data_IF_086712843557
#
_entry.id   IF_086712843557
#
_cell.length_a   1.000
_cell.length_b   1.000
_cell.length_c   1.000
_cell.angle_alpha   90.00
_cell.angle_beta   90.00
_cell.angle_gamma   90.00
#
_symmetry.space_group_name_H-M   'P 1'
#
loop_
_entity.id
_entity.type
_entity.pdbx_description
1 polymer ?
#
# COMPACT_ATOMS: atom_id res chain seq x y z
N UNK A 1 -39.93 16.04 43.67
CA UNK A 1 -38.63 16.00 43.24
C UNK A 1 -38.21 14.62 43.01
N UNK A 2 -37.78 14.40 41.56
CA UNK A 2 -37.57 13.39 41.35
C UNK A 2 -35.81 13.12 40.89
N UNK A 3 -35.45 12.26 41.72
CA UNK A 3 -33.54 11.95 42.00
C UNK A 3 -33.29 12.09 39.98
N UNK A 4 -32.53 12.87 40.33
CA UNK A 4 -31.27 13.59 38.59
C UNK A 4 -30.14 11.99 38.73
N UNK A 5 -30.70 10.94 38.54
CA UNK A 5 -29.86 10.10 37.75
C UNK A 5 -28.22 10.14 37.78
N UNK A 6 -27.40 9.44 38.37
CA UNK A 6 -26.11 9.20 38.50
C UNK A 6 -25.41 8.86 36.73
N UNK A 7 -25.39 10.22 36.21
CA UNK A 7 -24.37 10.51 35.45
C UNK A 7 -23.40 9.42 35.43
N UNK A 8 -22.67 8.20 35.34
CA UNK A 8 -22.12 7.38 35.26
C UNK A 8 -20.92 7.75 35.30
N UNK A 9 -19.78 7.75 35.97
CA UNK A 9 -18.45 7.96 35.95
C UNK A 9 -17.65 6.99 34.52
N UNK A 10 -18.31 6.53 34.34
CA UNK A 10 -17.77 5.12 33.33
C UNK A 10 -17.93 5.68 31.77
N UNK A 11 -19.04 6.92 31.49
CA UNK A 11 -19.55 7.25 30.31
C UNK A 11 -18.34 8.37 30.07
N UNK A 12 -17.67 9.21 30.84
CA UNK A 12 -16.53 9.92 30.51
C UNK A 12 -15.82 9.37 30.03
N UNK A 13 -15.06 8.66 30.96
CA UNK A 13 -13.96 7.51 30.64
C UNK A 13 -13.54 7.44 29.01
N UNK A 14 -14.64 6.53 28.95
CA UNK A 14 -15.01 5.91 27.85
C UNK A 14 -14.80 6.79 26.67
N UNK A 15 -15.21 7.86 26.78
CA UNK A 15 -15.21 8.87 25.96
C UNK A 15 -14.34 9.87 25.37
N UNK A 16 -13.64 9.96 26.38
CA UNK A 16 -11.92 10.43 26.53
C UNK A 16 -11.00 9.83 26.08
N UNK A 17 -10.94 8.53 25.71
CA UNK A 17 -10.17 7.11 25.31
C UNK A 17 -10.61 6.90 23.98
N UNK A 18 -11.93 6.94 23.62
CA UNK A 18 -12.68 7.09 22.17
C UNK A 18 -11.39 8.54 21.78
N UNK A 19 -12.03 9.75 22.12
CA UNK A 19 -11.27 10.86 21.67
C UNK A 19 -9.97 10.76 21.25
N UNK A 20 -8.87 10.16 22.32
CA UNK A 20 -7.80 9.98 22.05
C UNK A 20 -7.14 8.87 21.18
N UNK A 21 -8.16 7.98 20.44
CA UNK A 21 -7.97 6.68 19.37
C UNK A 21 -8.07 7.47 18.31
N UNK A 22 -9.53 8.34 18.46
CA UNK A 22 -9.34 9.47 17.07
C UNK A 22 -8.38 10.32 17.00
N UNK A 23 -7.82 11.17 17.63
CA UNK A 23 -7.30 12.21 17.38
C UNK A 23 -5.49 11.79 16.90
N UNK A 24 -4.92 10.45 17.51
CA UNK A 24 -4.07 9.94 17.29
C UNK A 24 -4.13 8.71 15.48
N UNK A 25 -5.45 8.57 15.10
CA UNK A 25 -5.66 8.07 13.68
C UNK A 25 -5.73 9.11 12.90
N UNK A 26 -6.32 10.22 13.50
CA UNK A 26 -6.32 11.36 12.18
C UNK A 26 -5.31 12.20 12.48
N UNK A 27 -4.36 12.26 13.03
CA UNK A 27 -2.34 12.68 12.92
C UNK A 27 -1.78 11.28 12.25
N UNK A 28 -2.24 10.10 12.19
CA UNK A 28 -1.64 9.23 11.44
C UNK A 28 -1.75 8.73 9.96
N UNK A 29 -3.42 9.58 9.83
CA UNK A 29 -3.78 9.64 8.26
C UNK A 29 -2.95 11.20 7.28
N UNK A 30 -3.06 12.26 8.41
CA UNK A 30 -1.92 13.13 7.98
C UNK A 30 -1.14 12.60 7.80
N UNK A 31 0.07 11.85 8.44
CA UNK A 31 1.35 11.28 8.07
C UNK A 31 1.19 10.98 7.13
N UNK A 32 0.15 9.92 6.56
CA UNK A 32 0.27 8.93 5.43
C UNK A 32 0.23 10.03 4.62
N UNK A 33 -0.73 10.77 4.11
CA UNK A 33 -0.84 11.66 3.16
C UNK A 33 0.14 12.13 2.89
N UNK A 34 1.08 12.64 3.83
CA UNK A 34 2.28 13.71 3.23
C UNK A 34 3.16 12.57 3.00
N UNK A 35 3.59 11.38 3.24
CA UNK A 35 4.39 10.72 2.74
C UNK A 35 3.59 9.66 1.25
N UNK A 36 2.71 9.89 1.30
CA UNK A 36 2.23 9.35 -0.37
C UNK A 36 2.03 11.02 -1.29
N UNK A 37 2.11 11.88 -0.73
CA UNK A 37 2.40 12.87 -1.75
C UNK A 37 4.07 13.04 -1.98
N UNK A 38 5.00 12.81 -1.02
CA UNK A 38 5.86 13.06 -1.04
C UNK A 38 6.56 11.50 -2.39
N UNK A 39 6.13 10.43 -2.26
CA UNK A 39 5.96 8.85 -3.41
C UNK A 39 5.57 9.48 -4.28
N UNK A 40 4.96 10.48 -4.39
CA UNK A 40 3.83 11.05 -6.05
C UNK A 40 5.53 11.94 -6.58
N UNK A 41 5.54 12.69 -5.80
CA UNK A 41 6.52 13.79 -6.32
C UNK A 41 7.74 13.17 -6.85
N UNK A 42 8.01 12.21 -5.95
CA UNK A 42 9.42 11.26 -6.58
C UNK A 42 8.97 10.74 -7.82
N UNK A 43 7.90 9.71 -8.19
CA UNK A 43 7.95 9.56 -9.27
C UNK A 43 7.31 10.57 -10.49
N UNK A 44 6.64 11.90 -10.06
CA UNK A 44 7.28 13.04 -11.22
C UNK A 44 8.46 13.60 -11.69
N UNK A 45 9.12 13.63 -10.76
CA UNK A 45 10.61 13.45 -10.79
C UNK A 45 11.82 12.48 -11.69
N UNK A 46 10.91 11.32 -11.33
CA UNK A 46 11.43 10.29 -12.56
C UNK A 46 10.85 10.30 -13.98
N UNK A 47 9.45 10.52 -13.78
CA UNK A 47 9.29 10.63 -14.97
C UNK A 47 9.58 12.02 -16.37
N UNK A 48 10.08 13.01 -15.06
CA UNK A 48 10.99 14.65 -15.44
C UNK A 48 12.38 14.31 -16.30
N UNK A 49 13.35 12.99 -15.38
CA UNK A 49 14.21 12.57 -15.76
C UNK A 49 14.27 11.58 -17.27
N UNK A 50 12.86 11.00 -17.58
CA UNK A 50 12.80 10.07 -18.70
C UNK A 50 12.19 8.94 -18.34
N UNK A 51 12.33 8.42 -16.76
CA UNK A 51 11.90 7.01 -16.64
C UNK A 51 10.54 6.62 -17.06
N UNK A 52 9.95 5.18 -16.95
CA UNK A 52 9.04 4.99 -17.19
C UNK A 52 8.52 4.45 -15.70
N UNK A 53 7.36 5.62 -15.46
CA UNK A 53 6.81 5.27 -14.12
C UNK A 53 5.75 3.81 -13.83
N UNK A 54 5.38 3.65 -14.60
CA UNK A 54 4.62 2.64 -15.13
C UNK A 54 5.88 1.13 -14.55
N UNK A 55 6.58 1.09 -15.16
CA UNK A 55 7.65 0.12 -15.13
C UNK A 55 8.27 0.08 -13.29
N UNK A 56 8.34 1.49 -13.41
CA UNK A 56 9.14 1.53 -11.80
C UNK A 56 8.19 1.12 -10.61
N UNK A 57 6.74 1.48 -10.89
CA UNK A 57 5.87 0.91 -10.10
C UNK A 57 5.70 -0.49 -10.10
N UNK A 58 6.06 -1.30 -11.20
CA UNK A 58 6.09 -2.79 -10.93
C UNK A 58 7.35 -3.55 -10.17
N UNK A 59 8.37 -2.59 -10.57
CA UNK A 59 9.46 -3.00 -9.79
C UNK A 59 9.76 -2.28 -8.49
N UNK A 60 9.02 -2.09 -8.31
CA UNK A 60 8.93 -1.35 -6.78
C UNK A 60 7.70 -2.63 -5.97
N UNK A 61 6.90 -2.78 -6.70
CA UNK A 61 6.11 -4.06 -5.91
C UNK A 61 6.89 -5.35 -6.19
N UNK A 62 7.38 -5.66 -7.09
CA UNK A 62 8.18 -6.79 -7.19
C UNK A 62 8.70 -7.09 -5.97
N UNK A 63 9.78 -6.01 -5.79
CA UNK A 63 10.83 -5.90 -4.60
C UNK A 63 10.11 -6.20 -3.14
N UNK A 64 8.34 -5.65 -3.22
CA UNK A 64 8.11 -5.98 -2.20
C UNK A 64 7.64 -7.97 -1.58
N UNK A 65 7.63 -8.43 -2.79
CA UNK A 65 6.96 -9.82 -2.56
C UNK A 65 8.58 -10.40 -1.96
N UNK A 66 7.85 -11.47 -1.62
CA UNK A 66 9.26 -12.78 -0.77
C UNK A 66 9.66 -13.57 -2.04
N UNK A 67 10.93 -13.92 -2.07
CA UNK A 67 12.02 -14.67 -3.04
C UNK A 67 11.17 -15.56 -3.77
N UNK A 68 10.90 -16.10 -2.63
CA UNK A 68 9.81 -17.73 -3.22
C UNK A 68 9.14 -17.36 -3.91
N UNK A 69 7.96 -16.28 -3.90
CA UNK A 69 6.84 -16.41 -4.22
C UNK A 69 6.57 -15.35 -5.42
N UNK A 70 7.88 -14.78 -5.69
CA UNK A 70 8.60 -14.22 -7.19
C UNK A 70 8.78 -15.26 -7.63
N UNK A 71 9.78 -16.39 -7.72
CA UNK A 71 10.16 -17.53 -8.31
C UNK A 71 8.92 -18.16 -8.57
N UNK A 72 7.86 -18.88 -8.03
CA UNK A 72 6.84 -19.02 -8.31
C UNK A 72 5.74 -18.95 -9.17
N UNK A 73 5.41 -17.55 -9.07
CA UNK A 73 4.59 -16.55 -10.08
C UNK A 73 5.27 -16.38 -11.65
N UNK A 74 6.76 -16.66 -11.37
CA UNK A 74 7.45 -16.22 -12.45
C UNK A 74 7.35 -17.60 -13.43
N UNK A 75 7.64 -18.79 -12.92
CA UNK A 75 7.13 -20.10 -13.38
C UNK A 75 6.21 -20.60 -13.91
N UNK A 76 5.43 -20.08 -12.88
CA UNK A 76 3.97 -19.70 -13.89
C UNK A 76 3.46 -18.83 -14.92
N UNK A 77 4.12 -17.56 -14.89
CA UNK A 77 3.84 -16.95 -15.96
C UNK A 77 4.63 -17.56 -17.16
N UNK A 78 5.95 -18.30 -17.00
CA UNK A 78 6.70 -18.54 -18.34
C UNK A 78 5.84 -19.48 -18.56
N UNK A 79 5.40 -20.74 -17.85
CA UNK A 79 4.21 -21.23 -18.54
C UNK A 79 3.16 -21.26 -19.02
N UNK A 80 2.63 -19.90 -18.71
CA UNK A 80 1.29 -19.69 -19.55
C UNK A 80 1.78 -18.77 -20.72
N UNK A 81 3.44 -18.10 -21.08
CA UNK A 81 3.50 -17.57 -22.09
C UNK A 81 3.88 -18.82 -23.15
N UNK A 82 4.72 -19.51 -22.58
CA UNK A 82 4.87 -20.36 -23.94
C UNK A 82 3.57 -21.19 -24.01
N UNK A 83 2.69 -21.91 -23.22
CA UNK A 83 1.48 -22.39 -23.80
C UNK A 83 1.01 -21.29 -24.79
N UNK A 84 0.85 -19.78 -24.83
CA UNK A 84 0.33 -18.98 -26.02
C UNK A 84 1.69 -18.62 -26.76
N UNK A 85 2.29 -19.33 -27.43
CA UNK A 85 3.66 -18.65 -27.77
C UNK A 85 4.03 -17.64 -28.07
N UNK A 86 4.14 -16.71 -26.44
CA UNK A 86 4.66 -15.48 -26.80
C UNK A 86 5.83 -15.35 -25.77
N UNK A 87 6.19 -16.60 -25.58
CA UNK A 87 7.58 -16.30 -25.12
C UNK A 87 8.49 -16.09 -26.46
N UNK A 88 9.81 -15.34 -26.45
CA UNK A 88 10.56 -15.06 -27.33
C UNK A 88 11.23 -16.14 -27.82
N UNK A 89 11.15 -17.26 -28.58
CA UNK A 89 11.62 -18.26 -29.12
C UNK A 89 12.89 -18.12 -29.67
N UNK A 90 14.02 -18.00 -29.33
CA UNK A 90 14.50 -19.43 -29.79
C UNK A 90 13.73 -19.93 -30.84
N UNK A 91 13.76 -18.85 -31.74
CA UNK A 91 13.61 -19.24 -33.54
C UNK A 91 14.69 -18.40 -33.98
N UNK A 92 15.91 -19.43 -34.05
CA UNK A 92 16.88 -19.47 -35.39
C UNK A 92 18.47 -19.94 -34.85
N UNK A 93 18.32 -21.47 -34.36
CA UNK A 93 19.55 -21.85 -34.51
C UNK A 93 19.37 -23.81 -34.55
#
# INVERSE_FOLDING_TARGET
>A
MADTGGVSASGGVAADQLRAFVERIERLEEEKKAISDDIKDVYAEAKGTGFDVKILRQVVRLRKQEPHEREEQEAILDLYLHALGMTPAANDA
#
